data_IF_563735657185
#
_entry.id   IF_563735657185
#
_cell.length_a   1.000
_cell.length_b   1.000
_cell.length_c   1.000
_cell.angle_alpha   90.00
_cell.angle_beta   90.00
_cell.angle_gamma   90.00
#
_symmetry.space_group_name_H-M   'P 1'
#
loop_
_entity.id
_entity.type
_entity.pdbx_description
1 polymer ?
#
# COMPACT_ATOMS: atom_id res chain seq x y z
N UNK A 1 -25.21 -56.82 -26.28
CA UNK A 1 -23.88 -58.12 -26.56
C UNK A 1 -23.10 -57.06 -25.74
N UNK A 2 -22.06 -57.89 -24.42
CA UNK A 2 -20.82 -58.20 -24.96
C UNK A 2 -19.64 -56.65 -24.71
N UNK A 3 -19.29 -56.26 -23.86
CA UNK A 3 -17.76 -56.66 -22.77
C UNK A 3 -16.62 -56.99 -22.55
N UNK A 4 -16.03 -56.85 -21.85
CA UNK A 4 -14.35 -56.42 -22.35
C UNK A 4 -14.11 -54.97 -22.25
N UNK A 5 -13.12 -54.05 -21.86
CA UNK A 5 -11.93 -54.83 -20.26
C UNK A 5 -11.26 -53.41 -20.24
N UNK A 6 -11.31 -52.30 -19.11
CA UNK A 6 -10.97 -52.77 -17.35
C UNK A 6 -9.73 -53.34 -17.24
N UNK A 7 -9.38 -52.82 -16.25
CA UNK A 7 -8.00 -53.17 -15.15
C UNK A 7 -6.60 -52.43 -15.97
N UNK A 8 -5.81 -52.29 -15.08
CA UNK A 8 -5.88 -52.42 -13.16
C UNK A 8 -5.22 -51.44 -12.34
N UNK A 9 -5.52 -51.13 -11.33
CA UNK A 9 -5.29 -50.43 -9.87
C UNK A 9 -5.37 -51.18 -9.09
N UNK A 10 -4.17 -51.19 -7.84
CA UNK A 10 -4.63 -52.09 -6.67
C UNK A 10 -3.71 -53.27 -7.04
N UNK A 11 -2.53 -53.55 -6.52
CA UNK A 11 -1.76 -54.71 -5.56
C UNK A 11 -0.66 -54.78 -5.29
N UNK A 12 0.52 -54.25 -4.53
CA UNK A 12 1.52 -54.27 -3.73
C UNK A 12 0.88 -54.36 -2.19
N UNK A 13 0.95 -55.14 -0.89
CA UNK A 13 0.30 -55.17 0.16
C UNK A 13 1.22 -56.29 1.27
N UNK A 14 1.59 -55.58 1.89
CA UNK A 14 2.45 -56.09 3.26
C UNK A 14 3.64 -56.11 2.87
N UNK A 15 5.15 -55.59 3.43
CA UNK A 15 5.42 -55.96 5.07
C UNK A 15 6.00 -54.91 5.71
N UNK A 16 6.38 -54.88 7.07
CA UNK A 16 5.88 -54.78 8.17
C UNK A 16 6.37 -53.56 9.41
N UNK A 17 5.47 -53.82 10.68
CA UNK A 17 6.21 -53.49 11.43
C UNK A 17 6.90 -54.41 12.03
N UNK A 18 8.30 -53.61 12.76
CA UNK A 18 8.74 -54.33 14.23
C UNK A 18 9.76 -53.06 15.10
N UNK A 19 9.63 -52.94 16.33
CA UNK A 19 10.56 -51.86 17.04
C UNK A 19 12.10 -52.67 17.59
N UNK A 20 12.93 -51.77 18.29
CA UNK A 20 13.87 -51.97 18.67
C UNK A 20 15.25 -51.94 18.22
N UNK A 21 16.41 -52.20 18.39
CA UNK A 21 17.08 -51.54 19.70
C UNK A 21 18.72 -51.77 20.02
N UNK A 22 19.71 -50.93 20.10
CA UNK A 22 20.84 -51.58 20.15
C UNK A 22 21.70 -52.70 19.70
N UNK A 23 22.94 -52.16 19.48
CA UNK A 23 23.91 -51.73 19.97
C UNK A 23 25.37 -52.08 18.74
N UNK A 24 26.72 -51.49 19.54
CA UNK A 24 27.48 -52.26 19.39
C UNK A 24 28.45 -51.88 17.61
N UNK A 25 29.76 -51.86 17.82
CA UNK A 25 30.88 -51.42 18.52
C UNK A 25 32.07 -50.30 17.79
N UNK A 26 32.30 -49.57 17.51
CA UNK A 26 33.62 -49.17 18.21
C UNK A 26 34.54 -49.05 17.16
N UNK A 27 35.64 -47.81 16.97
CA UNK A 27 36.57 -47.64 16.79
C UNK A 27 37.03 -45.82 17.39
N UNK A 28 37.53 -45.60 18.59
CA UNK A 28 37.91 -44.14 18.85
C UNK A 28 39.85 -44.24 18.50
N UNK A 29 39.95 -43.40 19.25
CA UNK A 29 40.04 -42.44 20.48
C UNK A 29 40.58 -40.94 20.08
N UNK A 30 40.52 -39.73 21.54
CA UNK A 30 41.08 -38.50 21.41
C UNK A 30 41.30 -38.38 22.37
N UNK A 31 42.70 -37.46 22.03
CA UNK A 31 43.01 -35.83 23.37
C UNK A 31 42.96 -35.15 23.01
N UNK A 32 43.25 -33.99 24.03
CA UNK A 32 43.24 -32.55 24.30
C UNK A 32 44.44 -32.04 25.04
N UNK A 33 44.47 -30.97 24.19
CA UNK A 33 44.70 -29.70 25.18
C UNK A 33 45.35 -27.87 24.42
N UNK A 34 44.93 -27.00 24.78
CA UNK A 34 45.66 -25.78 25.43
C UNK A 34 46.93 -25.00 25.01
N UNK A 35 46.43 -23.49 24.67
CA UNK A 35 47.56 -22.54 24.62
C UNK A 35 48.99 -22.47 24.83
N UNK A 36 49.28 -21.27 23.50
CA UNK A 36 50.03 -19.87 23.99
C UNK A 36 50.26 -19.53 22.81
N UNK A 37 50.07 -18.15 22.79
CA UNK A 37 50.60 -17.29 22.13
C UNK A 37 52.39 -17.14 22.38
N UNK A 38 53.28 -16.84 21.79
CA UNK A 38 53.33 -15.22 21.48
C UNK A 38 54.51 -14.74 19.97
N UNK A 39 53.76 -13.82 18.98
CA UNK A 39 54.83 -12.95 18.82
C UNK A 39 55.99 -13.11 17.52
N UNK A 40 56.12 -12.63 16.62
CA UNK A 40 57.11 -11.38 15.86
C UNK A 40 56.95 -11.38 14.19
N UNK A 41 56.93 -10.42 13.63
CA UNK A 41 57.22 -10.22 12.22
C UNK A 41 58.64 -9.95 12.17
N UNK A 42 59.85 -9.75 11.11
CA UNK A 42 58.61 -9.29 9.43
C UNK A 42 59.52 -10.36 8.56
N UNK A 43 59.11 -10.57 7.12
CA UNK A 43 59.83 -9.49 6.16
C UNK A 43 59.57 -9.58 5.17
N UNK A 44 58.28 -9.11 4.26
CA UNK A 44 58.40 -8.60 2.81
C UNK A 44 58.97 -9.22 1.63
N UNK A 45 58.77 -9.58 1.04
CA UNK A 45 58.59 -9.90 -0.65
C UNK A 45 57.76 -9.40 -1.24
N UNK A 46 58.02 -8.63 -2.16
CA UNK A 46 58.00 -8.22 -3.51
C UNK A 46 57.44 -9.22 -4.52
N UNK A 47 56.12 -8.59 -5.19
CA UNK A 47 55.61 -9.29 -6.86
C UNK A 47 55.41 -10.49 -7.26
N UNK A 48 54.54 -11.61 -7.67
CA UNK A 48 54.18 -11.64 -8.93
C UNK A 48 52.40 -11.95 -8.59
N UNK A 49 51.72 -11.59 -9.55
CA UNK A 49 50.03 -11.57 -9.60
C UNK A 49 49.55 -12.03 -10.81
N UNK A 50 49.17 -13.40 -10.34
CA UNK A 50 48.04 -13.67 -11.53
C UNK A 50 46.71 -14.29 -10.18
N UNK A 51 45.44 -13.81 -11.20
CA UNK A 51 44.24 -14.23 -10.37
C UNK A 51 44.07 -15.39 -10.08
N UNK A 52 43.00 -15.35 -9.04
CA UNK A 52 41.41 -16.02 -9.33
C UNK A 52 40.97 -14.89 -8.95
N UNK A 53 39.84 -14.41 -9.96
CA UNK A 53 38.11 -14.06 -10.05
C UNK A 53 38.06 -13.46 -8.29
N UNK A 54 37.35 -11.65 -8.63
CA UNK A 54 36.79 -11.22 -7.48
C UNK A 54 35.23 -11.48 -8.29
N UNK A 55 34.23 -11.82 -7.45
CA UNK A 55 33.28 -11.19 -7.52
C UNK A 55 32.66 -9.90 -6.94
N UNK A 56 32.63 -8.94 -7.96
CA UNK A 56 32.32 -7.52 -7.45
C UNK A 56 31.28 -7.13 -7.17
N UNK A 57 30.92 -6.96 -5.96
CA UNK A 57 29.50 -6.33 -5.37
C UNK A 57 29.32 -5.25 -6.36
N UNK A 58 28.16 -5.47 -6.85
CA UNK A 58 28.05 -4.10 -7.90
C UNK A 58 27.00 -3.40 -6.94
N UNK A 59 28.23 -2.05 -7.17
CA UNK A 59 28.04 -0.42 -6.76
C UNK A 59 26.75 -0.14 -7.45
N UNK A 60 25.74 0.10 -6.73
CA UNK A 60 24.29 0.60 -7.06
C UNK A 60 24.82 2.11 -8.29
N UNK A 61 24.54 2.28 -8.93
CA UNK A 61 25.06 3.58 -9.85
C UNK A 61 23.40 4.36 -9.32
N UNK A 62 24.28 5.44 -8.50
CA UNK A 62 23.13 6.55 -8.48
C UNK A 62 23.47 7.41 -9.37
N UNK A 63 22.54 7.36 -10.23
CA UNK A 63 22.03 8.09 -11.12
C UNK A 63 21.12 8.83 -10.21
N UNK A 64 21.62 9.86 -10.38
CA UNK A 64 20.87 11.41 -9.70
C UNK A 64 20.39 11.82 -10.90
N UNK A 65 18.72 11.27 -11.19
CA UNK A 65 17.91 12.08 -12.64
C UNK A 65 17.86 13.29 -12.13
N UNK A 66 18.45 13.52 -13.17
CA UNK A 66 18.40 15.27 -13.28
C UNK A 66 16.99 15.50 -13.48
N UNK A 67 16.41 16.28 -12.78
CA UNK A 67 15.45 17.60 -12.67
C UNK A 67 14.14 17.33 -13.89
N UNK A 68 13.82 16.20 -13.95
CA UNK A 68 12.55 16.02 -14.95
C UNK A 68 11.24 16.44 -14.31
N UNK A 69 10.57 17.42 -14.70
CA UNK A 69 9.37 17.61 -13.76
C UNK A 69 8.58 16.15 -13.79
N UNK A 70 8.35 15.42 -12.94
CA UNK A 70 7.91 13.93 -12.65
C UNK A 70 6.35 14.35 -12.77
N UNK A 71 5.73 13.74 -13.51
CA UNK A 71 4.14 13.38 -14.43
C UNK A 71 3.46 13.02 -12.96
N UNK A 72 2.88 14.23 -12.28
CA UNK A 72 2.14 13.95 -11.08
C UNK A 72 1.00 13.78 -11.44
N UNK A 73 0.31 13.94 -12.59
CA UNK A 73 -0.98 13.83 -12.62
C UNK A 73 -1.21 12.72 -14.66
N UNK A 74 -1.00 11.43 -14.24
CA UNK A 74 -1.19 10.26 -15.20
C UNK A 74 -2.34 9.20 -14.80
N UNK A 75 -3.11 8.66 -15.89
CA UNK A 75 -3.39 8.24 -15.62
C UNK A 75 -3.04 6.39 -16.19
N UNK A 76 -2.78 5.76 -15.43
CA UNK A 76 -1.50 3.87 -15.81
C UNK A 76 -3.40 2.90 -16.08
N UNK A 77 -2.81 1.67 -17.39
CA UNK A 77 -3.42 0.83 -16.89
C UNK A 77 -2.96 -0.35 -17.16
N UNK A 78 -3.72 -1.42 -16.51
CA UNK A 78 -3.29 -2.78 -16.97
C UNK A 78 -3.55 -4.14 -16.32
N UNK A 79 -2.87 -5.14 -16.47
CA UNK A 79 -3.36 -6.26 -15.13
C UNK A 79 -2.87 -5.74 -13.76
N UNK A 80 -3.45 -6.16 -13.13
CA UNK A 80 -2.67 -6.08 -11.83
C UNK A 80 -1.94 -6.30 -11.58
N UNK A 81 -0.72 -5.94 -10.55
CA UNK A 81 0.72 -6.70 -10.81
C UNK A 81 0.80 -7.30 -8.77
N UNK A 82 1.39 -7.82 -8.45
CA UNK A 82 1.48 -8.51 -6.80
C UNK A 82 0.41 -7.64 -6.21
N UNK A 83 -0.32 -8.15 -5.53
CA UNK A 83 -0.93 -7.70 -4.43
C UNK A 83 -2.31 -7.24 -5.52
N UNK A 84 -2.37 -7.17 -6.44
CA UNK A 84 -3.70 -6.56 -7.38
C UNK A 84 -3.06 -4.83 -7.55
N UNK A 85 -2.19 -4.93 -7.27
CA UNK A 85 -1.55 -2.74 -7.17
C UNK A 85 -0.86 -2.76 -8.61
N UNK A 86 -2.13 -1.90 -9.43
CA UNK A 86 -1.40 -1.52 -10.77
C UNK A 86 0.00 -0.75 -10.37
N UNK A 87 1.58 -1.52 -11.10
CA UNK A 87 2.41 -0.28 -10.14
C UNK A 87 2.34 0.53 -11.25
N UNK A 88 2.64 1.93 -10.21
CA UNK A 88 2.37 3.01 -9.56
C UNK A 88 3.43 3.80 -10.45
N UNK A 89 4.61 2.85 -11.15
CA UNK A 89 5.36 3.43 -12.79
C UNK A 89 4.96 3.66 -13.67
N UNK A 90 4.52 4.99 -13.93
CA UNK A 90 4.39 5.49 -15.29
C UNK A 90 5.06 4.87 -16.21
N UNK A 91 4.58 4.03 -17.47
CA UNK A 91 5.09 4.02 -18.28
C UNK A 91 4.93 4.28 -19.93
N UNK A 92 5.50 4.81 -20.73
CA UNK A 92 4.79 5.39 -21.78
C UNK A 92 4.37 4.23 -22.76
N UNK A 93 4.77 3.22 -22.03
CA UNK A 93 3.08 2.06 -22.89
C UNK A 93 2.29 2.20 -22.59
N UNK A 94 2.09 2.57 -21.00
CA UNK A 94 0.47 1.99 -20.64
C UNK A 94 0.11 3.44 -19.83
N UNK A 95 0.80 4.17 -19.75
CA UNK A 95 -0.12 5.41 -19.28
C UNK A 95 -0.39 6.66 -20.20
N UNK A 96 -1.03 7.49 -19.60
CA UNK A 96 -1.50 8.78 -20.31
C UNK A 96 -1.11 9.83 -19.25
N UNK A 97 -0.15 10.61 -19.89
CA UNK A 97 -0.05 11.95 -18.97
C UNK A 97 -1.50 13.07 -19.01
N UNK A 98 -1.86 13.75 -18.25
CA UNK A 98 -2.39 14.77 -18.28
C UNK A 98 -1.67 16.30 -17.77
N UNK A 99 -2.70 16.99 -18.28
CA UNK A 99 -2.22 18.35 -18.32
C UNK A 99 -3.13 19.55 -17.03
N UNK A 100 -4.76 18.73 -17.17
CA UNK A 100 -5.59 19.30 -16.83
C UNK A 100 -6.78 18.20 -15.51
N UNK A 101 -6.59 18.96 -14.43
CA UNK A 101 -7.22 18.17 -13.74
C UNK A 101 -8.76 19.42 -13.08
N UNK A 102 -10.33 18.83 -13.69
CA UNK A 102 -11.17 19.63 -13.38
C UNK A 102 -11.40 20.92 -13.95
N UNK A 103 -10.05 21.08 -15.20
CA UNK A 103 -10.22 22.33 -15.79
C UNK A 103 -10.22 22.28 -16.94
N UNK A 104 -10.85 23.34 -18.10
CA UNK A 104 -10.91 23.88 -19.05
C UNK A 104 -9.85 23.15 -20.26
N UNK A 105 -9.77 22.20 -21.33
CA UNK A 105 -8.65 21.70 -22.15
C UNK A 105 -8.80 22.31 -23.08
N UNK A 106 -7.54 22.42 -23.51
CA UNK A 106 -7.06 23.42 -24.57
C UNK A 106 -6.47 22.16 -26.05
N UNK A 107 -6.05 22.39 -27.02
CA UNK A 107 -5.27 21.62 -28.13
C UNK A 107 -3.94 21.42 -27.93
N UNK A 108 -4.16 19.87 -27.89
CA UNK A 108 -2.84 18.91 -27.53
C UNK A 108 -2.34 19.07 -26.31
N UNK A 109 -3.08 19.52 -25.08
CA UNK A 109 -3.67 18.68 -23.72
C UNK A 109 -4.46 17.65 -23.53
N UNK A 110 -4.70 17.09 -22.28
CA UNK A 110 -5.15 15.75 -21.87
C UNK A 110 -5.78 16.36 -20.54
N UNK A 111 -6.84 16.07 -20.13
CA UNK A 111 -7.84 16.48 -19.35
C UNK A 111 -8.57 15.49 -18.43
N UNK A 112 -8.44 15.14 -17.62
CA UNK A 112 -9.79 14.71 -16.30
C UNK A 112 -10.54 15.13 -16.12
N UNK A 113 -11.66 14.53 -15.31
CA UNK A 113 -12.85 15.28 -14.79
C UNK A 113 -13.59 14.31 -14.11
N UNK A 114 -13.58 15.00 -12.45
CA UNK A 114 -14.33 13.78 -11.46
C UNK A 114 -15.79 14.18 -11.28
N UNK A 115 -16.46 13.51 -10.41
CA UNK A 115 -17.61 13.77 -9.59
C UNK A 115 -18.02 15.66 -9.53
N UNK A 116 -19.20 15.89 -10.25
CA UNK A 116 -19.76 17.16 -9.58
C UNK A 116 -19.21 18.49 -10.64
N UNK A 117 -18.30 17.89 -11.62
CA UNK A 117 -17.04 18.57 -12.46
C UNK A 117 -18.50 18.44 -13.88
N UNK A 118 -17.89 19.39 -15.01
CA UNK A 118 -18.06 19.26 -16.06
C UNK A 118 -17.20 19.42 -17.04
N UNK A 119 -17.43 18.24 -18.32
CA UNK A 119 -16.16 18.81 -18.99
C UNK A 119 -15.97 19.95 -20.29
N UNK A 120 -15.05 20.72 -20.12
CA UNK A 120 -15.00 22.18 -20.70
C UNK A 120 -13.23 22.27 -21.68
N UNK A 121 -13.74 22.44 -22.43
CA UNK A 121 -12.58 23.16 -23.38
C UNK A 121 -12.06 24.48 -23.24
N UNK A 122 -10.90 24.92 -23.74
CA UNK A 122 -10.36 26.42 -23.85
C UNK A 122 -11.00 27.00 -24.91
N UNK A 123 -10.80 28.43 -24.77
CA UNK A 123 -11.43 29.27 -25.84
C UNK A 123 -10.64 28.68 -27.36
N UNK A 124 -11.44 28.63 -28.47
CA UNK A 124 -10.50 28.19 -29.61
C UNK A 124 -10.20 26.33 -29.80
N UNK A 125 -10.63 25.70 -29.07
CA UNK A 125 -10.39 24.62 -28.77
C UNK A 125 -11.45 23.66 -29.48
N UNK A 126 -11.19 22.85 -30.33
CA UNK A 126 -12.36 22.24 -30.94
C UNK A 126 -12.42 20.80 -30.52
N UNK A 127 -13.80 20.78 -30.04
CA UNK A 127 -14.30 19.08 -29.97
C UNK A 127 -14.07 17.94 -30.83
N UNK A 128 -13.84 17.82 -32.19
CA UNK A 128 -13.95 17.04 -33.17
C UNK A 128 -12.27 16.64 -32.87
N UNK A 129 -11.24 17.33 -32.06
CA UNK A 129 -10.08 16.86 -31.87
C UNK A 129 -9.94 16.19 -30.71
N UNK A 130 -10.87 15.71 -29.90
CA UNK A 130 -10.36 15.11 -28.76
C UNK A 130 -11.70 13.72 -29.16
N UNK A 131 -11.01 12.67 -28.13
CA UNK A 131 -11.56 11.09 -27.72
C UNK A 131 -12.33 11.56 -26.46
N UNK A 132 -13.19 11.16 -26.03
CA UNK A 132 -13.83 10.79 -24.55
C UNK A 132 -13.45 9.97 -23.92
N UNK A 133 -13.00 9.29 -23.00
CA UNK A 133 -13.28 8.01 -22.35
C UNK A 133 -13.82 7.95 -20.77
N UNK A 134 -14.63 7.40 -20.67
CA UNK A 134 -16.12 7.18 -19.85
C UNK A 134 -14.80 5.72 -18.88
N UNK A 135 -14.95 6.69 -17.16
CA UNK A 135 -14.67 5.31 -16.26
C UNK A 135 -15.48 5.31 -15.66
N UNK A 136 -15.46 3.95 -15.11
CA UNK A 136 -16.93 4.20 -13.95
C UNK A 136 -16.11 2.69 -12.72
N UNK A 137 -16.15 3.10 -11.35
CA UNK A 137 -15.80 2.10 -10.61
C UNK A 137 -16.63 0.76 -10.41
N UNK A 138 -16.07 -0.13 -10.38
CA UNK A 138 -16.79 -1.72 -10.85
C UNK A 138 -15.98 -2.30 -9.09
N UNK A 139 -17.37 -2.55 -8.73
CA UNK A 139 -17.82 -3.13 -7.13
C UNK A 139 -17.45 -5.19 -7.13
N UNK A 140 -17.25 -5.68 -8.22
CA UNK A 140 -17.10 -6.72 -8.63
C UNK A 140 -15.51 -7.07 -9.06
N UNK A 141 -14.66 -6.06 -9.42
CA UNK A 141 -13.44 -6.16 -9.54
C UNK A 141 -12.53 -5.13 -8.64
N UNK A 142 -13.30 -4.05 -7.86
CA UNK A 142 -12.60 -3.04 -7.04
C UNK A 142 -11.49 -2.10 -7.58
N UNK A 143 -11.92 -1.29 -8.98
CA UNK A 143 -11.09 -0.75 -9.66
C UNK A 143 -11.70 -0.29 -11.23
N UNK A 144 -11.30 0.53 -11.28
CA UNK A 144 -12.00 1.76 -12.52
C UNK A 144 -11.71 0.84 -13.66
N UNK A 145 -12.79 0.62 -14.12
CA UNK A 145 -12.78 0.16 -16.09
C UNK A 145 -13.55 0.72 -17.14
N UNK A 146 -12.93 1.00 -18.12
CA UNK A 146 -13.65 1.24 -19.30
C UNK A 146 -15.29 1.43 -19.32
N UNK A 147 -16.33 2.22 -19.03
CA UNK A 147 -17.20 2.57 -19.52
C UNK A 147 -17.81 2.56 -20.91
N UNK A 148 -16.79 3.71 -21.75
CA UNK A 148 -17.58 4.37 -22.82
C UNK A 148 -15.74 4.85 -23.45
N UNK A 149 -15.78 4.62 -24.68
CA UNK A 149 -14.80 5.43 -25.53
C UNK A 149 -15.75 6.36 -26.81
N UNK A 150 -15.78 7.51 -26.37
CA UNK A 150 -16.11 8.36 -27.88
C UNK A 150 -14.92 8.53 -28.97
N UNK A 151 -14.93 7.99 -29.91
CA UNK A 151 -13.85 8.34 -30.75
C UNK A 151 -13.29 9.82 -31.34
N UNK A 152 -12.48 10.34 -31.67
CA UNK A 152 -12.30 11.33 -32.62
C UNK A 152 -13.44 11.96 -33.21
N UNK A 153 -13.56 13.17 -33.14
CA UNK A 153 -14.66 13.72 -34.36
C UNK A 153 -15.93 13.47 -33.59
N UNK A 154 -16.27 12.32 -33.05
CA UNK A 154 -17.61 11.88 -32.47
C UNK A 154 -18.01 12.33 -31.03
N UNK A 155 -16.89 13.14 -29.79
CA UNK A 155 -16.93 12.89 -28.84
C UNK A 155 -18.00 14.16 -28.84
N UNK A 156 -18.53 14.51 -27.56
CA UNK A 156 -19.43 15.67 -26.97
C UNK A 156 -19.05 15.99 -25.71
N UNK A 157 -19.12 17.36 -25.32
CA UNK A 157 -19.12 18.08 -24.07
C UNK A 157 -20.69 17.74 -23.06
N UNK A 158 -21.11 17.07 -23.42
CA UNK A 158 -22.60 16.85 -22.34
C UNK A 158 -22.68 15.22 -22.05
N UNK A 159 -21.26 14.71 -22.33
CA UNK A 159 -20.89 14.09 -21.71
C UNK A 159 -20.79 14.01 -20.31
N UNK A 160 -21.73 13.10 -19.22
CA UNK A 160 -21.20 13.35 -17.90
C UNK A 160 -20.57 12.44 -17.37
N UNK A 161 -20.05 13.08 -16.29
CA UNK A 161 -18.88 12.65 -15.48
C UNK A 161 -19.74 11.80 -14.71
N UNK A 162 -19.61 9.98 -14.13
CA UNK A 162 -20.09 9.51 -13.13
C UNK A 162 -20.05 9.63 -11.81
N UNK A 163 -20.80 9.29 -11.33
CA UNK A 163 -20.70 9.93 -9.78
C UNK A 163 -19.77 8.66 -8.81
N UNK A 164 -20.09 7.62 -9.52
CA UNK A 164 -18.42 6.88 -8.89
C UNK A 164 -17.34 6.59 -10.23
N UNK A 165 -16.69 7.44 -10.29
CA UNK A 165 -15.59 7.53 -11.67
C UNK A 165 -15.35 8.53 -12.22
N UNK A 166 -14.77 8.84 -13.24
CA UNK A 166 -14.18 9.42 -13.64
C UNK A 166 -14.32 9.87 -15.65
N UNK A 167 -14.03 10.84 -16.03
CA UNK A 167 -14.00 11.28 -17.43
C UNK A 167 -12.45 11.63 -17.70
N UNK A 168 -12.28 11.41 -19.38
CA UNK A 168 -11.10 12.03 -19.66
C UNK A 168 -10.87 12.36 -21.24
N UNK A 169 -10.73 13.59 -21.27
CA UNK A 169 -10.74 14.03 -22.53
C UNK A 169 -9.42 14.22 -22.95
N UNK A 170 -9.17 13.25 -24.52
CA UNK A 170 -7.79 13.10 -25.10
C UNK A 170 -7.74 13.29 -26.27
N UNK A 171 -6.55 14.47 -26.42
CA UNK A 171 -5.82 14.99 -28.01
C UNK A 171 -5.90 13.65 -28.43
N UNK A 172 -6.30 14.23 -29.97
CA UNK A 172 -6.31 13.31 -31.14
C UNK A 172 -4.90 12.77 -31.15
N UNK A 173 -3.81 13.70 -31.20
CA UNK A 173 -1.76 13.08 -31.16
C UNK A 173 -2.34 12.11 -30.03
N UNK A 174 -2.37 11.70 -29.27
CA UNK A 174 -2.74 10.69 -28.33
C UNK A 174 -3.05 9.00 -28.94
N UNK A 175 -3.22 9.35 -30.08
CA UNK A 175 -3.71 8.02 -31.31
C UNK A 175 -3.39 6.78 -30.47
N UNK A 176 -2.54 6.62 -30.66
CA UNK A 176 -2.11 4.80 -29.57
C UNK A 176 -2.68 4.99 -28.33
N UNK A 177 -2.92 5.59 -27.63
CA UNK A 177 -3.19 5.30 -26.14
C UNK A 177 -4.87 5.60 -26.12
N UNK A 178 -5.27 5.88 -27.39
CA UNK A 178 -6.80 6.04 -27.66
C UNK A 178 -6.93 4.76 -28.12
N UNK A 179 -6.17 4.25 -28.98
CA UNK A 179 -6.52 3.34 -29.61
C UNK A 179 -5.73 1.88 -28.32
N UNK A 180 -5.58 2.04 -27.46
CA UNK A 180 -5.23 1.12 -26.31
C UNK A 180 -6.28 1.22 -25.20
N UNK A 181 -6.97 2.10 -25.06
CA UNK A 181 -8.21 2.22 -24.00
C UNK A 181 -9.24 1.38 -24.80
N UNK A 182 -9.18 1.92 -26.33
CA UNK A 182 -10.35 1.46 -26.88
C UNK A 182 -10.23 -0.35 -26.84
N UNK A 183 -9.16 -1.32 -27.17
CA UNK A 183 -8.50 -2.52 -27.16
C UNK A 183 -8.81 -2.83 -25.86
N UNK A 184 -8.77 -2.19 -24.73
CA UNK A 184 -8.99 -2.44 -23.39
C UNK A 184 -10.08 -3.54 -22.75
N UNK A 185 -10.29 -4.25 -21.94
CA UNK A 185 -11.12 -5.83 -21.78
C UNK A 185 -11.46 -5.21 -20.48
N UNK A 186 -13.09 -5.60 -19.98
CA UNK A 186 -13.51 -5.80 -18.62
C UNK A 186 -12.58 -6.02 -17.57
N UNK A 187 -11.10 -6.55 -18.28
CA UNK A 187 -10.24 -6.91 -16.62
C UNK A 187 -8.88 -6.11 -16.84
N UNK A 188 -8.81 -4.85 -17.58
CA UNK A 188 -8.23 -4.19 -17.62
C UNK A 188 -8.24 -2.90 -16.95
N UNK A 189 -7.59 -2.71 -15.27
CA UNK A 189 -8.00 -1.82 -14.53
C UNK A 189 -7.65 -0.10 -15.22
N UNK A 190 -7.97 0.26 -14.50
CA UNK A 190 -7.34 1.96 -15.02
C UNK A 190 -7.43 2.63 -13.73
N UNK A 191 -5.90 3.06 -12.81
CA UNK A 191 -5.69 3.76 -12.07
C UNK A 191 -5.01 5.52 -12.44
N UNK A 192 -5.78 6.06 -11.97
CA UNK A 192 -5.46 8.31 -11.52
C UNK A 192 -4.83 7.95 -10.86
N UNK A 193 -3.63 8.83 -10.73
CA UNK A 193 -2.88 9.40 -10.38
C UNK A 193 -2.33 10.51 -9.83
N UNK A 194 -2.26 11.43 -8.53
CA UNK A 194 -1.99 12.69 -8.47
C UNK A 194 -3.29 13.33 -8.38
N UNK A 195 -4.50 12.42 -8.36
CA UNK A 195 -6.17 12.48 -8.75
C UNK A 195 -6.64 12.32 -7.63
N UNK A 196 -7.55 12.89 -6.72
CA UNK A 196 -8.27 12.29 -6.36
C UNK A 196 -9.77 12.06 -6.83
N UNK A 197 -10.43 10.85 -7.21
CA UNK A 197 -11.23 10.70 -7.87
C UNK A 197 -12.53 10.63 -6.57
N UNK A 198 -12.03 9.60 -5.76
CA UNK A 198 -13.16 9.74 -4.34
C UNK A 198 -13.14 10.70 -2.89
N UNK A 199 -13.78 11.51 -2.79
CA UNK A 199 -14.02 12.73 -2.24
C UNK A 199 -14.72 12.15 -0.35
N UNK A 200 -14.97 11.06 -0.79
CA UNK A 200 -15.79 10.27 0.60
C UNK A 200 -14.66 9.67 1.65
N UNK A 201 -13.40 10.14 1.58
CA UNK A 201 -11.82 9.54 2.48
C UNK A 201 -11.98 10.81 3.65
N UNK A 202 -12.04 11.55 3.28
CA UNK A 202 -11.19 12.77 4.42
C UNK A 202 -12.23 13.17 5.38
N UNK A 203 -12.19 13.44 6.59
CA UNK A 203 -12.67 13.05 7.46
C UNK A 203 -11.98 14.14 8.55
N UNK A 204 -13.15 14.69 9.69
CA UNK A 204 -12.85 15.32 10.88
C UNK A 204 -12.93 14.68 12.16
N UNK A 205 -11.75 14.65 13.27
CA UNK A 205 -11.94 13.83 14.33
C UNK A 205 -11.80 14.87 15.50
N UNK A 206 -12.64 14.19 16.39
CA UNK A 206 -12.76 15.54 17.60
C UNK A 206 -11.63 14.82 18.75
N UNK A 207 -11.60 16.50 19.24
CA UNK A 207 -10.67 16.05 21.00
C UNK A 207 -11.21 15.31 21.92
N UNK A 208 -10.29 14.10 21.92
CA UNK A 208 -10.82 13.38 23.25
C UNK A 208 -11.25 14.41 24.87
N UNK A 209 -12.28 14.20 25.09
CA UNK A 209 -12.36 14.70 26.55
C UNK A 209 -11.53 14.05 27.69
N UNK A 210 -11.07 12.53 27.33
CA UNK A 210 -10.42 12.14 27.84
C UNK A 210 -9.59 10.76 27.05
N UNK A 211 -8.51 10.51 27.43
CA UNK A 211 -7.40 9.78 26.51
C UNK A 211 -8.33 8.12 26.54
N UNK A 212 -8.62 7.61 25.39
CA UNK A 212 -8.43 6.21 25.04
C UNK A 212 -7.24 5.89 25.90
N UNK A 213 -7.88 3.87 26.46
CA UNK A 213 -6.83 3.21 26.76
C UNK A 213 -6.27 2.54 25.93
N UNK A 214 -5.11 2.17 25.47
CA UNK A 214 -4.61 1.39 24.93
C UNK A 214 -4.45 -0.15 25.57
N UNK A 215 -5.50 -0.88 25.47
CA UNK A 215 -5.78 -2.41 26.21
C UNK A 215 -6.44 -3.75 26.02
N UNK A 216 -6.21 -3.54 24.07
CA UNK A 216 -6.76 -4.52 22.99
C UNK A 216 -8.54 -4.39 22.74
N UNK A 217 -8.95 -3.67 22.98
CA UNK A 217 -10.54 -2.65 23.03
C UNK A 217 -10.82 -1.55 22.58
N UNK A 218 -12.05 -1.37 22.12
CA UNK A 218 -12.79 -0.12 21.77
C UNK A 218 -14.06 -0.43 22.66
N UNK A 219 -14.29 0.47 23.42
CA UNK A 219 -15.67 0.52 24.29
C UNK A 219 -16.07 1.78 23.49
N UNK A 220 -17.57 1.39 23.87
CA UNK A 220 -18.83 2.49 23.42
C UNK A 220 -18.48 4.17 23.98
N UNK A 221 -17.75 5.31 22.76
CA UNK A 221 -17.73 6.47 22.89
C UNK A 221 -16.15 7.06 23.37
N UNK A 222 -15.40 5.58 23.10
CA UNK A 222 -13.69 6.45 23.68
C UNK A 222 -13.36 6.77 23.10
N UNK A 223 -13.62 6.60 21.94
CA UNK A 223 -12.70 6.79 19.76
C UNK A 223 -13.70 7.91 19.59
N UNK A 224 -14.82 8.28 19.84
CA UNK A 224 -15.78 8.79 19.52
C UNK A 224 -16.72 8.09 18.34
N UNK A 225 -17.80 8.65 17.49
CA UNK A 225 -18.02 7.72 16.09
C UNK A 225 -16.64 6.70 15.35
N UNK A 226 -17.31 6.31 14.52
CA UNK A 226 -16.64 5.53 13.46
C UNK A 226 -16.13 6.25 12.43
N UNK A 227 -14.82 6.53 12.17
CA UNK A 227 -14.74 7.27 11.37
C UNK A 227 -14.50 6.83 9.63
N UNK A 228 -13.93 5.26 9.10
CA UNK A 228 -14.04 4.67 8.15
C UNK A 228 -14.76 2.89 8.55
N UNK A 229 -15.40 2.97 7.73
CA UNK A 229 -15.51 1.45 7.93
C UNK A 229 -15.54 0.87 6.45
N UNK A 230 -14.69 -0.64 6.77
CA UNK A 230 -14.87 -1.12 5.35
C UNK A 230 -15.28 -2.26 5.44
N UNK A 231 -16.59 -2.28 4.48
CA UNK A 231 -17.39 -3.56 4.21
C UNK A 231 -17.57 -3.55 2.74
N UNK A 232 -17.91 -4.60 2.33
CA UNK A 232 -17.78 -5.03 0.52
C UNK A 232 -18.89 -4.12 0.12
N UNK A 233 -20.15 -3.24 0.72
CA UNK A 233 -20.75 -2.00 0.36
C UNK A 233 -20.10 -0.59 0.05
N UNK A 234 -18.66 -0.47 0.87
CA UNK A 234 -18.15 0.76 1.30
C UNK A 234 -17.81 1.14 0.12
N UNK A 235 -18.09 2.75 0.07
CA UNK A 235 -17.36 3.31 -1.18
C UNK A 235 -16.24 3.67 -0.55
N UNK A 236 -15.68 3.64 0.37
CA UNK A 236 -14.24 3.99 1.19
C UNK A 236 -13.36 2.66 0.92
N UNK A 237 -13.10 1.79 0.63
CA UNK A 237 -12.54 0.58 0.28
C UNK A 237 -12.38 -0.47 -0.55
N UNK A 238 -11.18 -1.10 -0.90
CA UNK A 238 -11.33 -1.73 -2.58
C UNK A 238 -10.47 -2.87 -1.72
N UNK A 239 -11.61 -4.09 -2.19
CA UNK A 239 -11.28 -5.41 -1.84
C UNK A 239 -10.82 -6.20 -3.24
N UNK A 240 -9.63 -5.58 -3.82
CA UNK A 240 -9.20 -6.09 -5.39
C UNK A 240 -8.57 -7.43 -5.23
N UNK A 241 -8.18 -8.04 -4.06
CA UNK A 241 -7.50 -9.09 -4.21
C UNK A 241 -8.89 -10.35 -3.01
N UNK A 242 -10.39 -10.12 -3.04
CA UNK A 242 -10.69 -10.99 -2.92
C UNK A 242 -11.32 -11.69 -4.27
N UNK A 243 -11.55 -12.90 -3.96
CA UNK A 243 -12.61 -14.11 -4.14
C UNK A 243 -13.76 -13.50 -4.92
N UNK A 244 -14.42 -13.08 -6.21
CA UNK A 244 -15.84 -12.74 -6.74
C UNK A 244 -16.60 -13.47 -5.93
N UNK A 245 -17.46 -12.51 -5.02
CA UNK A 245 -18.43 -12.56 -4.03
C UNK A 245 -17.73 -13.07 -2.26
N UNK A 246 -17.06 -13.21 -2.46
CA UNK A 246 -16.48 -14.01 -1.14
C UNK A 246 -15.24 -12.77 -0.31
N UNK A 247 -15.77 -11.83 -0.09
CA UNK A 247 -15.56 -10.51 1.05
C UNK A 247 -15.86 -10.72 2.29
N UNK A 248 -15.05 -11.37 3.26
CA UNK A 248 -14.87 -12.42 4.27
C UNK A 248 -14.40 -11.64 5.55
N UNK A 249 -13.89 -10.32 5.47
CA UNK A 249 -13.67 -9.42 6.22
C UNK A 249 -14.17 -7.87 6.30
N UNK A 250 -14.32 -7.62 7.82
CA UNK A 250 -15.04 -6.07 7.50
C UNK A 250 -13.93 -5.25 8.78
N UNK A 251 -13.92 -4.11 9.04
CA UNK A 251 -13.45 -3.27 9.76
C UNK A 251 -14.10 -2.30 9.76
N UNK A 252 -13.98 -1.28 11.42
CA UNK A 252 -14.10 0.02 11.49
C UNK A 252 -13.45 0.68 12.32
N UNK A 253 -12.54 1.59 11.87
CA UNK A 253 -11.41 2.28 12.24
C UNK A 253 -11.90 3.88 12.86
N UNK A 254 -11.48 3.52 13.83
CA UNK A 254 -11.45 4.81 14.92
C UNK A 254 -10.47 5.84 15.33
N UNK A 255 -10.46 6.87 15.36
CA UNK A 255 -9.53 7.98 15.78
C UNK A 255 -9.91 9.20 16.12
N UNK A 256 -8.85 9.64 17.39
CA UNK A 256 -9.72 10.94 18.00
C UNK A 256 -7.95 11.19 18.75
N UNK A 257 -7.82 12.75 19.37
CA UNK A 257 -6.72 13.18 19.38
C UNK A 257 -6.19 14.02 20.74
N UNK A 258 -5.66 14.21 21.92
CA UNK A 258 -5.02 15.19 22.47
C UNK A 258 -3.88 15.67 22.15
N UNK A 259 -3.78 16.87 23.26
CA UNK A 259 -2.43 17.99 23.47
C UNK A 259 -0.98 17.02 22.84
N UNK A 260 -1.23 15.89 23.30
CA UNK A 260 0.02 15.14 23.55
C UNK A 260 -0.18 13.34 22.64
N UNK A 261 -0.88 13.22 21.75
CA UNK A 261 -1.20 12.33 21.04
C UNK A 261 -2.04 12.09 19.66
N UNK A 262 -1.84 11.46 18.90
CA UNK A 262 -2.71 10.94 17.81
C UNK A 262 -3.01 9.39 18.75
N UNK A 263 -4.63 9.39 18.41
CA UNK A 263 -4.75 7.79 19.01
C UNK A 263 -5.81 7.13 17.69
N UNK A 264 -5.45 6.29 17.54
CA UNK A 264 -6.15 5.13 15.99
C UNK A 264 -6.31 3.66 16.80
N UNK A 265 -7.72 3.54 16.56
CA UNK A 265 -7.92 1.94 16.49
C UNK A 265 -9.09 1.41 15.30
N UNK A 266 -8.27 0.05 15.14
CA UNK A 266 -8.83 -0.57 14.37
C UNK A 266 -9.78 -2.23 14.98
N UNK A 267 -11.37 -2.40 14.76
CA UNK A 267 -11.65 -3.21 14.89
C UNK A 267 -11.98 -4.45 13.58
N UNK A 268 -10.75 -5.08 13.42
CA UNK A 268 -11.50 -6.40 11.83
C UNK A 268 -11.94 -7.69 12.26
N UNK A 269 -12.75 -7.91 11.74
CA UNK A 269 -13.33 -9.15 11.87
C UNK A 269 -13.16 -10.02 10.40
N UNK A 270 -12.28 -11.03 10.38
CA UNK A 270 -11.67 -11.70 9.75
C UNK A 270 -11.53 -13.13 9.92
N UNK A 271 -11.94 -14.58 9.15
CA UNK A 271 -12.01 -15.77 9.77
C UNK A 271 -10.76 -16.17 9.55
N UNK A 272 -9.85 -15.90 8.69
CA UNK A 272 -8.83 -16.62 8.59
C UNK A 272 -7.87 -14.89 8.94
N UNK A 273 -6.68 -15.66 10.41
CA UNK A 273 -5.47 -14.84 10.69
C UNK A 273 -4.11 -15.47 10.43
N UNK A 274 -3.25 -15.10 10.21
CA UNK A 274 -1.74 -15.56 10.31
C UNK A 274 -1.15 -15.06 9.83
N UNK A 275 0.03 -14.48 11.16
CA UNK A 275 1.07 -14.21 11.03
C UNK A 275 1.76 -14.44 12.45
N UNK A 276 2.80 -15.16 11.47
CA UNK A 276 3.96 -15.91 12.13
C UNK A 276 5.19 -15.30 12.64
N UNK A 277 5.24 -13.89 12.78
CA UNK A 277 6.15 -12.96 13.12
C UNK A 277 6.21 -13.05 15.22
N UNK A 278 7.15 -12.46 15.12
CA UNK A 278 7.87 -12.20 16.70
C UNK A 278 8.56 -10.76 16.08
N UNK A 279 9.12 -9.97 17.29
CA UNK A 279 9.23 -8.13 17.29
C UNK A 279 10.24 -8.40 16.69
N UNK A 280 11.15 -9.29 17.04
CA UNK A 280 12.34 -10.01 16.33
C UNK A 280 12.24 -9.60 14.64
N UNK A 281 11.24 -10.34 14.35
CA UNK A 281 11.16 -10.65 12.88
C UNK A 281 9.64 -10.09 11.95
N UNK A 282 8.94 -8.95 12.61
CA UNK A 282 8.05 -8.23 11.91
C UNK A 282 8.57 -7.09 10.90
N UNK A 283 9.97 -7.48 10.64
CA UNK A 283 10.18 -6.23 9.12
C UNK A 283 9.11 -7.04 7.85
N UNK A 284 9.03 -8.19 7.93
CA UNK A 284 8.25 -8.85 6.58
C UNK A 284 7.03 -9.37 6.53
N UNK A 285 6.42 -8.43 8.18
CA UNK A 285 4.90 -8.52 8.39
C UNK A 285 3.77 -8.04 7.40
N UNK A 286 4.30 -7.22 6.88
CA UNK A 286 3.99 -6.17 5.71
C UNK A 286 2.84 -7.43 4.69
N UNK A 287 3.53 -8.79 4.42
CA UNK A 287 2.83 -9.80 3.87
C UNK A 287 1.73 -10.87 4.26
N UNK A 288 1.74 -10.15 5.55
CA UNK A 288 0.78 -11.23 6.39
C UNK A 288 -0.36 -10.50 6.92
N UNK A 289 -1.05 -11.29 7.95
CA UNK A 289 -1.72 -10.72 8.37
C UNK A 289 -1.71 -9.51 9.86
N UNK A 290 -1.70 -8.49 9.12
CA UNK A 290 -1.56 -6.78 9.79
C UNK A 290 -2.62 -5.82 9.34
N UNK A 291 -2.69 -4.64 10.56
CA UNK A 291 -2.78 -3.83 9.69
C UNK A 291 -2.05 -3.02 9.41
N UNK A 292 -1.74 -1.74 8.03
CA UNK A 292 -0.83 -0.79 8.16
C UNK A 292 -1.58 0.86 8.49
N UNK A 293 -0.75 1.27 9.04
CA UNK A 293 -0.98 2.73 9.54
C UNK A 293 0.08 3.43 8.99
N UNK A 294 -0.20 4.77 8.44
CA UNK A 294 0.22 5.64 7.71
C UNK A 294 -0.01 6.98 8.22
N UNK A 295 0.56 7.87 8.98
CA UNK A 295 0.49 9.25 9.22
C UNK A 295 1.70 10.48 8.65
N UNK A 296 0.87 11.03 7.83
CA UNK A 296 1.77 12.54 7.91
C UNK A 296 1.22 13.47 7.87
N UNK A 297 2.42 14.67 8.78
CA UNK A 297 2.36 15.71 9.55
C UNK A 297 1.61 16.76 9.15
N UNK A 298 1.72 16.47 7.82
CA UNK A 298 1.19 18.00 6.99
C UNK A 298 0.05 17.28 5.99
N UNK A 299 -1.03 17.86 5.70
CA UNK A 299 -2.28 17.87 4.63
C UNK A 299 -1.65 17.11 3.79
N UNK A 300 -1.96 16.15 2.65
CA UNK A 300 -2.08 15.48 1.46
C UNK A 300 -1.52 16.67 0.37
N UNK A 301 -2.78 17.67 0.28
CA UNK A 301 -2.50 18.85 -0.27
C UNK A 301 -1.34 19.55 -0.48
N UNK A 302 -0.41 19.69 0.67
CA UNK A 302 0.75 20.38 1.03
C UNK A 302 1.40 20.55 -0.13
N UNK A 303 2.03 21.73 -0.42
CA UNK A 303 3.43 21.41 -1.28
C UNK A 303 4.32 21.11 -1.33
N UNK A 304 4.83 20.16 0.02
CA UNK A 304 6.03 19.31 0.15
C UNK A 304 5.56 18.01 -0.62
N UNK A 305 4.36 17.89 -0.05
CA UNK A 305 3.55 16.44 -0.91
C UNK A 305 3.81 16.74 -2.65
N UNK A 306 2.76 17.93 -3.28
CA UNK A 306 2.43 18.02 -4.50
C UNK A 306 3.87 18.28 -5.28
N UNK A 307 5.00 18.57 -4.71
CA UNK A 307 6.11 19.42 -5.61
C UNK A 307 7.44 18.60 -5.71
N UNK A 308 7.79 17.92 -5.04
CA UNK A 308 8.57 17.02 -4.66
C UNK A 308 8.59 15.26 -3.63
N UNK A 309 7.31 15.23 -3.36
CA UNK A 309 7.61 14.02 -2.37
C UNK A 309 5.56 12.49 -2.56
N UNK A 310 5.44 12.85 -4.13
CA UNK A 310 4.17 12.48 -4.30
C UNK A 310 4.28 10.43 -4.11
N UNK A 311 5.56 10.39 -4.61
CA UNK A 311 5.39 8.90 -4.23
C UNK A 311 7.29 8.74 -3.80
N UNK A 312 6.52 8.19 -2.42
CA UNK A 312 7.80 7.57 -1.62
C UNK A 312 9.07 6.98 -1.81
N UNK A 313 9.00 5.88 -3.17
CA UNK A 313 10.22 5.14 -3.32
C UNK A 313 10.88 5.81 -4.32
N UNK A 314 10.23 6.56 -5.12
CA UNK A 314 10.28 7.15 -6.32
C UNK A 314 10.97 8.34 -6.80
N UNK A 315 10.16 9.81 -5.72
CA UNK A 315 10.38 10.81 -5.26
C UNK A 315 11.20 11.34 -4.11
N UNK A 316 11.21 12.42 -3.60
CA UNK A 316 12.24 13.08 -2.33
C UNK A 316 11.75 12.38 -1.37
N UNK A 317 12.65 11.68 -0.80
CA UNK A 317 12.65 10.99 0.36
C UNK A 317 12.73 12.38 1.73
N UNK A 318 13.82 13.50 1.30
CA UNK A 318 13.41 13.97 2.52
C UNK A 318 12.34 14.20 3.40
N UNK A 319 11.16 13.88 2.83
CA UNK A 319 10.07 13.90 3.58
C UNK A 319 9.84 13.33 5.12
N UNK A 320 10.36 11.86 4.51
CA UNK A 320 10.90 11.17 5.73
C UNK A 320 12.01 11.19 6.77
N UNK A 321 13.14 11.44 5.75
CA UNK A 321 14.88 11.25 6.17
C UNK A 321 14.91 12.45 6.96
N UNK A 322 14.83 13.64 6.60
CA UNK A 322 14.99 15.32 6.96
C UNK A 322 14.07 15.69 7.71
N UNK A 323 12.97 15.79 7.10
CA UNK A 323 11.39 16.34 7.60
C UNK A 323 10.53 15.74 8.93
N UNK A 324 11.10 14.04 8.51
CA UNK A 324 10.25 13.60 9.88
C UNK A 324 8.38 13.85 9.84
N UNK A 325 8.30 14.21 8.55
CA UNK A 325 6.96 14.37 8.55
C UNK A 325 5.85 12.87 7.98
N UNK A 326 6.49 12.13 7.63
CA UNK A 326 5.98 10.60 7.29
C UNK A 326 6.17 9.70 8.52
N UNK A 327 5.26 8.54 8.80
CA UNK A 327 5.18 7.51 9.59
C UNK A 327 4.65 6.49 9.20
N UNK A 328 5.01 5.41 8.88
CA UNK A 328 4.32 4.14 9.07
C UNK A 328 4.56 3.07 10.14
N UNK A 329 3.71 2.60 10.30
CA UNK A 329 3.53 1.42 11.27
C UNK A 329 2.93 0.23 10.45
N UNK A 330 3.67 -0.91 10.74
CA UNK A 330 2.65 -2.57 10.78
C UNK A 330 2.07 -2.49 12.00
N UNK A 331 0.94 -3.17 12.60
CA UNK A 331 0.46 -4.01 13.67
C UNK A 331 0.34 -5.10 13.41
N UNK A 332 0.04 -6.04 13.94
CA UNK A 332 -0.07 -7.73 14.09
C UNK A 332 -0.30 -8.19 15.44
N UNK A 333 -0.63 -9.33 16.08
CA UNK A 333 -0.95 -10.62 16.41
C UNK A 333 -0.69 -11.32 16.16
N UNK A 334 0.91 -12.01 16.42
CA UNK A 334 0.94 -13.33 16.72
C UNK A 334 -0.17 -14.68 16.99
N UNK A 335 -0.60 -15.42 16.17
CA UNK A 335 -1.97 -16.19 16.95
C UNK A 335 -1.64 -17.35 17.86
N UNK A 336 0.10 -17.70 17.65
CA UNK A 336 0.14 -19.07 18.34
C UNK A 336 0.86 -18.97 19.58
N UNK A 337 1.30 -17.55 20.01
CA UNK A 337 1.69 -16.61 21.05
C UNK A 337 0.91 -15.60 21.88
N UNK A 338 -0.10 -14.99 21.24
CA UNK A 338 -0.73 -14.02 21.08
C UNK A 338 -0.03 -12.80 21.41
N UNK A 339 1.26 -12.35 21.41
CA UNK A 339 1.81 -11.75 21.49
C UNK A 339 1.47 -10.22 20.41
N UNK A 340 1.25 -8.73 20.71
CA UNK A 340 0.93 -7.67 20.05
C UNK A 340 2.71 -7.70 19.68
N UNK A 341 2.33 -7.47 17.88
CA UNK A 341 3.51 -6.93 17.52
C UNK A 341 3.54 -5.71 16.68
N UNK A 342 4.57 -4.97 16.79
CA UNK A 342 4.55 -3.38 15.97
C UNK A 342 5.94 -3.45 15.30
N UNK A 343 5.56 -3.23 14.40
CA UNK A 343 6.92 -2.74 13.04
C UNK A 343 7.29 -1.21 13.10
N UNK A 344 8.39 -0.66 12.48
CA UNK A 344 8.05 0.83 12.13
C UNK A 344 8.96 0.92 10.33
N UNK A 345 8.05 0.72 9.64
CA UNK A 345 8.66 0.58 7.99
C UNK A 345 9.22 1.91 7.41
N UNK A 346 8.10 3.37 8.24
CA UNK A 346 8.75 4.17 7.62
C UNK A 346 9.01 5.55 8.97
N UNK A 347 10.04 5.77 9.00
CA UNK A 347 11.01 6.62 10.02
C UNK A 347 12.29 7.44 9.17
N UNK A 348 12.94 8.67 9.84
CA UNK A 348 14.62 8.47 9.37
C UNK A 348 15.07 7.78 9.98
N UNK A 349 16.29 7.18 10.31
CA UNK A 349 17.46 6.46 10.46
C UNK A 349 17.17 6.77 11.72
N UNK A 350 17.14 6.04 12.42
CA UNK A 350 17.64 6.19 14.26
C UNK A 350 16.50 7.06 14.92
N UNK A 351 15.33 7.34 14.26
CA UNK A 351 14.41 8.10 14.65
C UNK A 351 13.95 7.13 15.95
N UNK A 352 13.62 7.88 17.18
CA UNK A 352 12.69 7.44 18.31
C UNK A 352 11.55 6.99 18.13
N UNK A 353 10.59 5.55 18.39
CA UNK A 353 9.71 5.56 18.15
C UNK A 353 8.81 5.10 19.57
N UNK A 354 8.09 6.42 20.26
CA UNK A 354 7.80 5.77 21.76
C UNK A 354 6.15 5.77 21.91
N UNK A 355 5.63 5.27 20.47
CA UNK A 355 4.18 5.09 20.58
C UNK A 355 4.05 4.01 20.99
N UNK A 356 2.72 3.73 21.58
CA UNK A 356 2.55 2.57 22.34
C UNK A 356 1.26 1.71 21.82
N UNK A 357 1.24 0.48 21.83
CA UNK A 357 0.51 -0.43 20.88
C UNK A 357 -0.02 -1.40 21.71
N UNK A 358 -1.26 -1.79 21.73
CA UNK A 358 -1.98 -3.41 21.82
C UNK A 358 -2.90 -3.84 20.60
N UNK A 359 -2.21 -4.93 20.34
CA UNK A 359 -3.05 -5.75 19.81
C UNK A 359 -3.95 -7.03 19.73
N UNK A 360 -5.07 -7.01 20.23
CA UNK A 360 -5.54 -8.49 20.72
C UNK A 360 -6.33 -9.24 19.60
N UNK A 361 -6.80 -10.08 19.92
CA UNK A 361 -7.50 -10.90 18.98
C UNK A 361 -8.46 -12.18 19.71
N UNK A 362 -9.51 -12.02 20.04
CA UNK A 362 -10.72 -12.34 20.16
C UNK A 362 -11.60 -13.49 19.28
N UNK A 363 -11.60 -14.35 18.97
CA UNK A 363 -12.13 -15.41 18.26
C UNK A 363 -11.93 -15.27 16.30
N UNK A 364 -12.85 -14.25 16.08
CA UNK A 364 -12.39 -13.86 14.63
C UNK A 364 -12.13 -12.18 14.21
N UNK A 365 -12.41 -11.76 15.48
CA UNK A 365 -12.27 -10.12 15.77
C UNK A 365 -10.53 -9.90 16.29
N UNK A 366 -9.89 -9.17 15.40
CA UNK A 366 -8.64 -8.86 16.08
C UNK A 366 -9.15 -6.88 16.43
N UNK A 367 -8.79 -6.48 17.37
CA UNK A 367 -8.23 -5.19 17.61
C UNK A 367 -6.87 -4.79 17.43
N UNK A 368 -6.79 -3.71 16.90
CA UNK A 368 -5.63 -3.10 16.92
C UNK A 368 -5.57 -1.73 17.33
N UNK A 369 -4.60 -1.28 18.73
CA UNK A 369 -4.74 0.21 18.87
C UNK A 369 -3.31 1.03 19.04
N UNK A 370 -3.27 1.80 18.47
CA UNK A 370 -1.75 2.36 18.18
C UNK A 370 -1.97 4.12 19.01
N UNK A 371 -1.01 4.35 20.26
CA UNK A 371 -1.20 5.59 20.84
C UNK A 371 0.44 6.38 20.23
N UNK A 372 0.00 7.50 19.21
CA UNK A 372 0.96 8.24 18.32
C UNK A 372 1.64 9.59 19.20
N UNK A 373 2.49 9.62 19.66
CA UNK A 373 3.20 11.23 20.26
C UNK A 373 3.13 12.30 19.24
N UNK A 374 2.64 13.04 19.21
CA UNK A 374 2.81 14.05 18.30
C UNK A 374 4.45 14.51 18.14
N UNK A 375 4.73 14.25 19.11
CA UNK A 375 6.40 14.99 19.31
C UNK A 375 7.54 13.92 18.60
N UNK A 376 6.63 12.65 18.37
CA UNK A 376 7.53 11.83 17.41
C UNK A 376 7.18 11.74 15.82
N UNK A 377 6.55 12.99 15.50
CA UNK A 377 6.45 13.22 14.26
C UNK A 377 6.73 14.83 13.90
N UNK A 378 7.43 15.39 12.98
CA UNK A 378 7.54 16.75 12.42
C UNK A 378 9.08 16.30 12.92
N UNK A 379 9.90 17.73 12.84
CA UNK A 379 11.20 17.71 13.28
C UNK A 379 10.90 19.36 13.80
N UNK A 380 12.56 19.92 14.23
CA UNK A 380 12.84 20.71 15.56
C UNK A 380 12.37 22.39 14.36
N UNK A 381 12.56 22.49 13.20
CA UNK A 381 12.29 23.15 11.86
C UNK A 381 10.54 22.94 11.62
N UNK A 382 10.06 21.93 11.38
CA UNK A 382 8.80 21.53 10.91
C UNK A 382 8.19 20.36 11.62
N UNK A 383 7.38 21.19 13.37
CA UNK A 383 6.47 21.20 14.35
C UNK A 383 5.15 21.00 13.42
N UNK A 384 4.44 20.52 14.86
CA UNK A 384 3.06 19.97 14.07
C UNK A 384 2.28 21.18 14.81
N UNK A 385 1.66 21.94 14.59
CA UNK A 385 0.69 22.47 15.43
C UNK A 385 -1.00 22.32 15.62
N UNK A 386 -0.90 21.46 16.93
CA UNK A 386 -1.62 21.03 17.40
C UNK A 386 -2.99 21.69 17.73
N UNK A 387 -4.01 22.28 16.62
CA UNK A 387 -5.08 22.63 17.08
C UNK A 387 -6.07 22.48 16.30
N UNK A 388 -7.50 22.92 16.35
CA UNK A 388 -8.67 22.94 15.69
C UNK A 388 -8.52 23.42 14.37
N UNK A 389 -8.67 22.85 13.67
CA UNK A 389 -8.40 23.03 11.76
C UNK A 389 -7.07 22.89 11.62
N UNK A 390 -6.32 21.82 11.98
CA UNK A 390 -5.18 21.62 11.81
C UNK A 390 -5.70 20.11 10.61
N UNK A 391 -4.81 20.36 10.12
CA UNK A 391 -5.28 18.91 8.45
C UNK A 391 -3.46 18.41 8.80
N UNK A 392 -4.10 16.88 7.95
CA UNK A 392 -3.07 15.70 8.20
C UNK A 392 -3.11 14.78 7.66
N UNK A 393 -2.82 14.02 7.08
CA UNK A 393 -2.60 12.81 6.25
C UNK A 393 -3.12 11.50 7.11
N UNK A 394 -3.96 10.68 6.69
CA UNK A 394 -3.89 9.52 7.52
C UNK A 394 -4.30 8.26 6.58
N UNK A 395 -4.01 7.17 6.42
CA UNK A 395 -3.93 6.10 5.59
C UNK A 395 -3.72 4.47 6.47
N UNK A 396 -4.85 3.85 6.17
CA UNK A 396 -4.62 2.67 6.93
C UNK A 396 -4.92 1.71 5.27
N UNK A 397 -4.41 0.37 5.70
CA UNK A 397 -4.70 -0.71 4.97
C UNK A 397 -4.93 -1.86 6.00
N UNK A 398 -5.51 -3.14 5.66
CA UNK A 398 -5.93 -4.24 6.22
C UNK A 398 -5.28 -5.54 5.00
N UNK A 399 -4.76 -6.19 5.83
CA UNK A 399 -4.02 -7.95 5.56
C UNK A 399 -4.38 -8.97 6.20
N UNK A 400 -4.99 -10.20 5.43
CA UNK A 400 -5.90 -10.72 5.97
C UNK A 400 -5.78 -12.04 4.95
N UNK A 401 -5.08 -13.51 5.75
CA UNK A 401 -4.81 -14.29 4.99
C UNK A 401 -4.56 -15.79 6.22
N UNK A 402 -4.13 -16.78 5.34
CA UNK A 402 -3.70 -18.32 5.86
C UNK A 402 -2.48 -18.30 5.17
N UNK A 403 -1.49 -19.35 5.81
CA UNK A 403 -0.33 -19.75 5.18
C UNK A 403 -0.64 -20.31 3.95
N UNK A 404 -1.86 -20.97 3.62
CA UNK A 404 -1.85 -22.02 2.82
C UNK A 404 -3.04 -20.89 1.52
N UNK A 405 -3.43 -19.58 1.39
CA UNK A 405 -3.77 -18.87 0.65
C UNK A 405 -2.62 -17.69 0.13
N UNK A 406 -3.44 -16.86 -0.88
CA UNK A 406 -3.07 -15.68 -0.86
C UNK A 406 -3.37 -14.60 -0.01
N UNK A 407 -2.37 -13.61 0.48
CA UNK A 407 -2.61 -13.17 0.89
C UNK A 407 -3.96 -12.18 0.29
N UNK A 408 -5.56 -11.28 0.78
CA UNK A 408 -6.03 -10.64 0.66
C UNK A 408 -5.67 -9.17 0.85
N UNK A 409 -6.25 -8.04 0.77
CA UNK A 409 -5.19 -6.53 1.23
C UNK A 409 -7.02 -5.82 1.38
N UNK A 410 -7.72 -4.73 1.86
CA UNK A 410 -8.35 -3.96 2.05
C UNK A 410 -7.29 -2.93 1.61
N UNK A 411 -8.15 -1.96 0.63
CA UNK A 411 -7.37 -0.70 1.22
C UNK A 411 -8.03 0.21 0.61
N UNK A 412 -7.97 1.75 1.51
CA UNK A 412 -8.83 2.64 1.02
C UNK A 412 -8.87 3.30 -0.86
N UNK A 413 -9.95 3.54 -1.11
CA UNK A 413 -10.48 3.43 -2.44
C UNK A 413 -9.55 4.82 -2.87
N UNK A 414 -8.81 4.81 -4.13
CA UNK A 414 -8.09 5.83 -4.38
C UNK A 414 -7.17 5.98 -3.59
N UNK A 415 -7.23 5.80 -2.01
CA UNK A 415 -5.98 6.26 -1.36
C UNK A 415 -4.49 5.47 -1.47
N UNK A 416 -3.33 6.31 -1.25
CA UNK A 416 -2.46 6.44 -0.88
C UNK A 416 -1.56 6.12 -0.18
N UNK A 417 -0.39 6.12 -0.11
CA UNK A 417 0.93 6.01 0.97
C UNK A 417 0.99 4.76 1.52
N UNK A 418 0.54 3.41 1.33
CA UNK A 418 0.40 2.36 1.97
C UNK A 418 0.11 0.95 0.57
N UNK A 419 0.85 -0.06 1.08
CA UNK A 419 0.89 -1.39 -0.04
C UNK A 419 0.95 -1.14 -1.63
N UNK A 420 2.27 -0.17 -1.93
CA UNK A 420 2.49 -0.18 -3.30
C UNK A 420 1.39 0.69 -4.31
N UNK A 421 0.59 1.61 -3.46
CA UNK A 421 -0.10 2.85 -3.77
C UNK A 421 0.66 3.55 -3.26
N UNK A 422 1.92 4.03 -3.33
CA UNK A 422 2.78 5.07 -2.45
C UNK A 422 2.18 6.37 -2.98
N UNK A 423 1.42 6.29 -3.83
CA UNK A 423 0.90 8.41 -3.79
C UNK A 423 0.03 9.21 -3.16
N UNK A 424 1.13 9.56 -2.04
CA UNK A 424 0.83 10.29 -0.91
C UNK A 424 0.03 11.58 -1.13
N UNK A 425 -0.03 11.93 -2.48
CA UNK A 425 -0.86 13.03 -2.94
C UNK A 425 -2.83 12.75 -2.52
N UNK A 426 -2.64 11.13 -2.13
CA UNK A 426 -3.97 11.00 -2.14
C UNK A 426 -4.10 10.14 -1.15
N UNK A 427 -3.21 10.21 -0.01
CA UNK A 427 -3.98 10.16 1.53
C UNK A 427 -5.13 10.68 1.99
N UNK A 428 -6.00 10.44 2.17
CA UNK A 428 -7.04 11.20 3.08
C UNK A 428 -6.89 12.58 3.92
N UNK A 429 -7.32 13.14 3.44
CA UNK A 429 -7.21 14.25 5.09
C UNK A 429 -7.90 14.24 6.36
N UNK A 430 -7.19 14.42 6.98
CA UNK A 430 -8.16 14.40 8.68
C UNK A 430 -7.90 15.99 8.97
N UNK A 431 -8.67 16.35 9.53
CA UNK A 431 -8.96 17.76 10.15
C UNK A 431 -9.48 17.51 11.63
N UNK A 432 -8.67 18.03 12.75
CA UNK A 432 -8.63 18.02 13.88
C UNK A 432 -9.63 18.64 14.51
N UNK A 433 -10.63 18.75 15.06
CA UNK A 433 -12.15 19.50 15.46
C UNK A 433 -12.12 19.48 17.26
#
# INVERSE_FOLDING_TARGET
MKKFLAILLVCAFAFSFVACGGSDESSAPAFSNANSTPKEEPSKVTSSSAAPQSSSAAESSDTVVEDNNLITQFISWGKPYYQNIVSTISTEATSLQLNKYNEAVAAEENGVFTAGNKLELAEGADIANFAIAVFEYNHTVFGYVKKELQAVGSAKLETAVPEDGFVVVIDKKNDNKIKQIQEATATTLFFPHGIIVNTGLDAEIEKAATAPTIDGKVEDGEYGDVVWTANPESPLFSYAQFEVNNYNVNADVYMTYDENYLYLAAVVDTPDHFNDRTPDTCGDMYDLTCIQVSVMGVAPSDEYITNGAWDYRQTNRDIVDKHNLIRQWGLGVNPDTAESLKCVWMAPAGAADNSTTVNTRVDQITTYEVQIPWADLGNAENLIDIKEGTELGIAVSINSGSADKPFQVLHMRDGGGIIGINDLTKIPTITLS
#
